data_IF_353297144806
#
_entry.id   IF_353297144806
#
_cell.length_a   1.000
_cell.length_b   1.000
_cell.length_c   1.000
_cell.angle_alpha   90.00
_cell.angle_beta   90.00
_cell.angle_gamma   90.00
#
_symmetry.space_group_name_H-M   'P 1'
#
loop_
_entity.id
_entity.type
_entity.pdbx_description
1 polymer ?
#
# COMPACT_ATOMS: atom_id res chain seq x y z
N UNK A 1 8.60 17.92 1.06
CA UNK A 1 6.98 17.45 1.24
C UNK A 1 6.65 16.80 0.29
N UNK A 2 5.22 16.35 0.79
CA UNK A 2 4.70 15.42 -0.56
C UNK A 2 3.57 15.63 -1.35
N UNK A 3 3.19 15.94 -2.42
CA UNK A 3 3.21 16.19 -3.23
C UNK A 3 2.28 15.25 -4.38
N UNK A 4 1.15 15.64 -4.76
CA UNK A 4 0.17 14.68 -5.56
C UNK A 4 -0.41 15.41 -6.50
N UNK A 5 -0.57 15.05 -7.75
CA UNK A 5 -1.63 15.23 -9.12
C UNK A 5 -2.51 14.11 -9.41
N UNK A 6 -3.61 14.32 -9.46
CA UNK A 6 -4.55 13.20 -9.99
C UNK A 6 -5.41 13.88 -10.74
N UNK A 7 -5.41 13.11 -11.99
CA UNK A 7 -5.73 13.05 -13.18
C UNK A 7 -7.35 12.73 -13.76
N UNK A 8 -8.31 12.43 -13.84
CA UNK A 8 -9.53 12.01 -14.02
C UNK A 8 -10.45 12.46 -14.93
N UNK A 9 -10.36 11.80 -16.45
CA UNK A 9 -11.14 12.06 -17.37
C UNK A 9 -12.64 11.75 -17.91
N UNK A 10 -13.52 11.63 -17.45
CA UNK A 10 -14.76 10.99 -18.18
C UNK A 10 -15.51 11.80 -19.67
N UNK A 11 -14.92 13.15 -19.75
CA UNK A 11 -15.97 13.57 -21.13
C UNK A 11 -15.08 13.72 -22.51
N UNK A 12 -14.73 12.26 -22.84
CA UNK A 12 -14.06 12.22 -24.15
C UNK A 12 -15.00 12.36 -24.95
N UNK A 13 -14.82 13.02 -26.47
CA UNK A 13 -15.87 13.07 -27.39
C UNK A 13 -17.00 11.76 -27.52
N UNK A 14 -18.07 12.15 -28.07
CA UNK A 14 -19.31 11.31 -28.38
C UNK A 14 -19.45 10.05 -28.50
N UNK A 15 -18.95 8.38 -28.27
CA UNK A 15 -19.04 7.10 -28.38
C UNK A 15 -17.80 6.91 -27.56
N UNK A 16 -16.82 7.58 -26.64
CA UNK A 16 -15.79 7.51 -26.05
C UNK A 16 -15.91 7.56 -24.59
N UNK A 17 -17.20 8.15 -24.10
CA UNK A 17 -17.10 8.96 -23.00
C UNK A 17 -17.11 7.79 -21.44
N UNK A 18 -16.16 7.80 -20.64
CA UNK A 18 -15.96 7.17 -19.39
C UNK A 18 -16.59 7.58 -18.35
N UNK A 19 -17.28 6.93 -17.06
CA UNK A 19 -18.12 7.47 -16.45
C UNK A 19 -17.32 7.23 -14.77
N UNK A 20 -16.31 6.49 -14.31
CA UNK A 20 -15.84 6.36 -13.35
C UNK A 20 -14.89 7.19 -12.88
N UNK A 21 -13.44 7.72 -13.70
CA UNK A 21 -12.32 8.16 -13.65
C UNK A 21 -12.30 9.52 -12.87
N UNK A 22 -13.13 10.83 -12.70
CA UNK A 22 -13.78 11.30 -11.80
C UNK A 22 -13.90 10.89 -10.33
N UNK A 23 -14.44 9.58 -10.02
CA UNK A 23 -14.73 9.03 -8.53
C UNK A 23 -13.44 8.55 -7.94
N UNK A 24 -13.15 8.03 -9.25
CA UNK A 24 -11.40 7.14 -8.96
C UNK A 24 -10.56 7.98 -7.91
N UNK A 25 -10.66 9.58 -8.86
CA UNK A 25 -9.69 10.53 -8.12
C UNK A 25 -10.34 11.62 -6.65
N UNK A 26 -11.81 11.29 -6.41
CA UNK A 26 -12.43 11.65 -5.19
C UNK A 26 -11.45 10.91 -4.21
N UNK A 27 -11.19 9.18 -4.48
CA UNK A 27 -11.24 8.00 -3.52
C UNK A 27 -10.21 8.58 -3.38
N UNK A 28 -8.92 8.33 -4.22
CA UNK A 28 -7.79 8.11 -4.04
C UNK A 28 -7.19 9.90 -3.38
N UNK A 29 -8.17 10.52 -3.67
CA UNK A 29 -7.56 11.88 -2.60
C UNK A 29 -8.17 11.50 -1.46
N UNK A 30 -9.12 11.27 -1.11
CA UNK A 30 -9.50 10.56 0.58
C UNK A 30 -8.43 9.63 0.91
N UNK A 31 -7.86 8.75 0.45
CA UNK A 31 -7.19 7.73 0.56
C UNK A 31 -5.60 8.40 1.17
N UNK A 32 -5.08 9.40 0.52
CA UNK A 32 -3.71 9.66 0.17
C UNK A 32 -3.29 11.42 0.98
N UNK A 33 -4.45 12.03 1.79
CA UNK A 33 -5.01 13.60 1.48
C UNK A 33 -4.13 13.78 3.39
N UNK A 34 -4.56 12.46 3.96
CA UNK A 34 -4.21 12.14 5.80
C UNK A 34 -3.81 11.24 5.94
N UNK A 35 -2.99 11.08 6.97
CA UNK A 35 -2.91 9.56 7.47
C UNK A 35 -4.00 8.92 8.65
N UNK A 36 -3.63 8.32 9.09
CA UNK A 36 -4.67 7.22 9.42
C UNK A 36 -5.35 8.03 11.13
N UNK A 37 -4.16 8.45 11.29
CA UNK A 37 -4.53 9.92 12.85
C UNK A 37 -5.15 11.09 12.32
N UNK A 38 -5.52 11.11 10.99
CA UNK A 38 -6.09 12.37 10.72
C UNK A 38 -5.07 13.04 10.11
N UNK A 39 -3.79 13.48 10.69
CA UNK A 39 -2.63 14.46 10.24
C UNK A 39 -2.08 14.23 8.54
N UNK A 40 -2.13 15.46 8.04
CA UNK A 40 -1.84 16.14 6.52
C UNK A 40 -0.97 14.90 6.23
N UNK A 41 -0.92 14.80 5.22
CA UNK A 41 0.05 13.80 4.33
C UNK A 41 0.32 13.82 3.14
N UNK A 42 -0.26 13.93 1.78
CA UNK A 42 -0.09 14.64 0.73
C UNK A 42 -0.71 15.91 0.63
N UNK A 43 0.11 17.30 -0.55
CA UNK A 43 -0.58 18.35 -0.96
C UNK A 43 -0.97 17.76 -2.07
N UNK A 44 -2.78 17.44 -2.17
CA UNK A 44 -3.17 16.89 -3.80
C UNK A 44 -3.52 18.37 -4.40
N UNK A 45 -3.29 17.97 -6.04
CA UNK A 45 -3.85 18.82 -6.69
C UNK A 45 -4.90 18.00 -7.65
N UNK A 46 -5.79 18.23 -7.64
CA UNK A 46 -6.89 17.79 -9.02
C UNK A 46 -6.81 18.32 -10.17
N UNK A 47 -7.24 17.66 -11.43
CA UNK A 47 -7.67 17.95 -12.75
C UNK A 47 -8.74 17.18 -13.05
N UNK A 48 -10.21 17.36 -12.69
CA UNK A 48 -10.93 16.52 -13.42
C UNK A 48 -11.45 17.49 -14.80
N UNK A 49 -11.68 16.42 -15.53
CA UNK A 49 -12.01 16.82 -16.98
C UNK A 49 -10.90 17.62 -17.74
N UNK A 50 -9.77 17.45 -17.48
CA UNK A 50 -8.69 18.42 -18.20
C UNK A 50 -9.25 18.01 -19.82
N UNK A 51 -8.99 18.84 -20.66
CA UNK A 51 -9.17 18.72 -21.85
C UNK A 51 -8.25 18.80 -22.96
N UNK A 52 -6.94 19.46 -22.67
CA UNK A 52 -5.69 19.37 -23.44
C UNK A 52 -4.61 18.90 -22.91
N UNK A 53 -3.54 18.02 -23.92
CA UNK A 53 -2.20 17.83 -22.96
C UNK A 53 -1.47 18.74 -22.70
N UNK A 54 -1.40 20.35 -23.08
CA UNK A 54 -0.56 21.28 -22.72
C UNK A 54 -0.46 21.15 -21.02
N UNK A 55 -2.53 21.45 -20.54
CA UNK A 55 -2.40 21.95 -19.42
C UNK A 55 -1.67 20.67 -18.61
N UNK A 56 -2.29 19.44 -18.81
CA UNK A 56 -1.13 18.50 -18.12
C UNK A 56 0.13 18.20 -18.36
N UNK A 57 0.96 18.53 -19.20
CA UNK A 57 1.62 18.37 -19.46
C UNK A 57 3.08 19.52 -18.36
N UNK A 58 1.92 20.99 -18.60
CA UNK A 58 2.66 21.72 -17.08
C UNK A 58 2.47 21.14 -15.88
N UNK A 59 1.04 21.15 -15.59
CA UNK A 59 0.83 19.78 -14.22
C UNK A 59 1.95 18.82 -13.73
N UNK A 60 2.47 18.28 -14.59
CA UNK A 60 3.07 17.13 -14.87
C UNK A 60 4.42 17.66 -14.66
N UNK A 61 5.30 18.31 -15.21
CA UNK A 61 6.12 19.71 -14.95
C UNK A 61 6.38 20.45 -13.43
N UNK A 62 5.19 20.66 -13.19
CA UNK A 62 5.24 21.36 -11.74
C UNK A 62 5.22 20.31 -10.65
N UNK A 63 4.29 19.33 -10.75
CA UNK A 63 4.64 17.79 -10.24
C UNK A 63 5.58 17.47 -9.92
N UNK A 64 6.84 17.17 -11.00
CA UNK A 64 7.88 16.93 -10.72
C UNK A 64 9.08 17.91 -10.56
N UNK A 65 8.57 18.78 -10.42
CA UNK A 65 9.70 20.39 -10.26
C UNK A 65 10.23 20.21 -8.70
N UNK A 66 11.21 20.77 -8.50
CA UNK A 66 11.79 21.36 -6.64
C UNK A 66 12.53 19.63 -6.34
N UNK A 67 12.54 19.98 -5.02
CA UNK A 67 13.26 18.71 -4.73
C UNK A 67 12.89 18.01 -3.14
N UNK A 68 10.96 17.81 -3.36
CA UNK A 68 10.24 17.32 -2.53
C UNK A 68 10.51 16.12 -2.02
N UNK A 69 10.06 15.14 -1.10
CA UNK A 69 10.01 13.66 -0.69
C UNK A 69 9.61 12.78 -1.11
N UNK A 70 8.94 13.25 -1.86
CA UNK A 70 7.58 12.09 -2.58
C UNK A 70 6.51 13.13 -3.57
N UNK A 71 6.78 12.90 -5.60
CA UNK A 71 5.70 13.10 -5.93
C UNK A 71 4.92 12.12 -6.32
N UNK A 72 3.67 11.81 -6.59
CA UNK A 72 2.62 11.33 -7.02
C UNK A 72 2.24 11.72 -8.10
N UNK A 73 2.07 11.10 -9.42
CA UNK A 73 1.30 11.19 -10.09
C UNK A 73 0.27 10.04 -10.53
N UNK A 74 -0.93 10.33 -9.87
CA UNK A 74 -2.36 9.15 -10.65
C UNK A 74 -2.88 9.63 -12.15
N UNK A 75 -3.31 8.82 -12.83
CA UNK A 75 -4.21 8.92 -13.75
C UNK A 75 -4.82 7.74 -14.13
N UNK A 76 -6.46 8.36 -14.18
CA UNK A 76 -7.63 7.79 -14.59
C UNK A 76 -8.20 7.92 -15.78
N UNK A 77 -8.13 7.16 -16.95
CA UNK A 77 -8.99 8.17 -18.06
C UNK A 77 -8.22 6.97 -19.74
N UNK A 78 -8.61 7.43 -20.90
CA UNK A 78 -8.14 6.72 -21.69
C UNK A 78 -6.12 6.53 -21.86
N UNK A 79 -5.84 5.09 -22.14
CA UNK A 79 -4.61 4.74 -22.72
C UNK A 79 -4.77 4.30 -24.31
N UNK A 80 -3.58 4.49 -24.85
CA UNK A 80 -3.66 4.18 -26.54
C UNK A 80 -2.04 3.64 -26.31
N UNK A 81 -2.12 2.36 -27.18
CA UNK A 81 -0.74 1.64 -27.80
C UNK A 81 -0.77 2.06 -29.04
N UNK A 82 0.12 3.13 -29.57
CA UNK A 82 0.94 2.89 -31.10
C UNK A 82 2.07 2.37 -31.33
N UNK A 83 2.83 2.79 -32.52
CA UNK A 83 4.55 2.14 -33.01
C UNK A 83 5.42 3.04 -32.13
N UNK A 84 5.24 4.20 -31.14
CA UNK A 84 6.59 4.85 -30.51
C UNK A 84 6.18 5.32 -29.52
N UNK A 85 5.32 4.60 -28.29
CA UNK A 85 3.87 3.57 -27.80
C UNK A 85 3.29 4.11 -27.23
N UNK A 86 3.17 4.28 -25.92
CA UNK A 86 2.39 4.10 -25.19
C UNK A 86 1.83 5.50 -24.82
N UNK A 87 0.68 6.09 -25.18
CA UNK A 87 0.15 7.11 -24.39
C UNK A 87 -1.16 7.73 -23.40
N UNK A 88 -1.02 8.82 -22.55
CA UNK A 88 -2.46 8.90 -21.93
C UNK A 88 -2.98 10.26 -22.79
N UNK A 89 -4.29 9.47 -22.98
CA UNK A 89 -5.38 10.57 -24.11
C UNK A 89 -5.74 11.48 -23.35
N UNK A 90 -6.20 12.29 -23.94
CA UNK A 90 -7.13 13.78 -23.25
C UNK A 90 -7.87 13.83 -24.46
N UNK A 91 -9.29 14.59 -24.28
CA UNK A 91 -10.50 14.53 -25.08
C UNK A 91 -10.49 15.10 -26.36
N UNK A 92 -9.75 16.66 -26.78
CA UNK A 92 -9.20 16.87 -27.46
C UNK A 92 -8.05 16.52 -28.51
N UNK A 93 -7.80 15.78 -28.05
CA UNK A 93 -6.22 14.77 -28.83
C UNK A 93 -6.64 13.75 -29.22
N UNK A 94 -8.05 13.61 -29.22
CA UNK A 94 -8.58 12.65 -30.06
C UNK A 94 -8.92 13.01 -31.22
N UNK A 95 -8.61 13.08 -32.69
CA UNK A 95 -8.51 13.14 -33.83
C UNK A 95 -9.66 11.96 -34.56
N UNK A 96 -9.87 12.54 -35.79
CA UNK A 96 -11.73 12.16 -36.39
C UNK A 96 -11.71 10.67 -36.10
N UNK A 97 -12.97 10.10 -36.15
CA UNK A 97 -12.61 8.32 -35.38
C UNK A 97 -12.19 7.99 -36.61
N UNK A 98 -11.55 7.17 -36.04
CA UNK A 98 -10.71 5.99 -37.04
C UNK A 98 -9.46 6.51 -37.49
N UNK A 99 -8.72 7.74 -37.01
CA UNK A 99 -7.22 8.01 -37.36
C UNK A 99 -6.26 8.51 -35.66
N UNK A 100 -5.42 8.07 -36.31
CA UNK A 100 -4.34 7.73 -34.37
C UNK A 100 -4.87 9.12 -33.41
N UNK A 101 -5.02 8.38 -31.95
CA UNK A 101 -4.88 9.58 -31.03
C UNK A 101 -3.36 10.26 -31.23
N UNK A 102 -3.32 11.16 -30.49
CA UNK A 102 -2.42 12.38 -30.16
C UNK A 102 -2.17 12.52 -29.01
N UNK A 103 -1.63 11.66 -27.80
CA UNK A 103 -1.65 11.33 -26.50
C UNK A 103 -0.50 11.91 -25.62
N UNK A 104 -0.48 12.04 -24.77
CA UNK A 104 1.10 12.28 -24.29
C UNK A 104 1.48 10.81 -24.14
N UNK A 105 3.00 10.95 -24.68
CA UNK A 105 3.66 9.77 -24.63
C UNK A 105 4.47 9.88 -23.06
N UNK A 106 4.17 8.55 -22.83
CA UNK A 106 4.83 7.93 -21.25
C UNK A 106 6.41 7.91 -21.45
N UNK A 107 7.14 8.15 -22.42
CA UNK A 107 8.97 8.61 -23.03
C UNK A 107 8.74 9.80 -22.42
N UNK A 108 8.02 10.44 -22.71
CA UNK A 108 8.37 12.23 -22.09
C UNK A 108 7.79 12.59 -20.95
N UNK A 109 6.80 11.75 -20.38
CA UNK A 109 6.81 11.76 -19.10
C UNK A 109 7.88 11.12 -18.06
N UNK A 110 8.45 10.43 -18.36
CA UNK A 110 9.67 9.45 -18.00
C UNK A 110 10.93 10.36 -17.81
N UNK A 111 10.69 11.19 -19.05
CA UNK A 111 11.88 11.97 -19.43
C UNK A 111 12.02 13.25 -18.06
N UNK A 112 10.58 13.77 -18.00
CA UNK A 112 10.72 14.61 -16.64
C UNK A 112 10.81 13.86 -15.81
N UNK A 113 10.27 12.77 -15.33
CA UNK A 113 10.40 12.63 -13.74
C UNK A 113 11.69 12.03 -14.30
N UNK A 114 12.68 11.48 -14.50
CA UNK A 114 14.22 10.97 -14.96
C UNK A 114 15.42 12.66 -14.49
N UNK A 115 14.78 13.55 -15.01
CA UNK A 115 15.67 14.71 -14.97
C UNK A 115 15.49 15.30 -13.36
N UNK A 116 13.92 14.94 -12.55
CA UNK A 116 13.73 15.12 -11.31
C UNK A 116 14.10 15.00 -10.09
N UNK A 117 14.55 15.72 -9.25
CA UNK A 117 15.46 16.02 -7.90
C UNK A 117 14.94 15.49 -6.50
N UNK A 118 12.81 14.93 -7.65
CA UNK A 118 12.32 14.74 -6.18
C UNK A 118 13.05 13.14 -5.67
N UNK A 119 12.71 13.15 -4.24
CA UNK A 119 13.26 11.75 -3.48
C UNK A 119 12.82 10.62 -4.30
N UNK A 120 11.19 10.66 -3.82
CA UNK A 120 10.51 9.40 -4.26
C UNK A 120 9.36 9.86 -5.35
N UNK A 121 9.66 9.34 -6.49
CA UNK A 121 8.59 9.41 -8.00
C UNK A 121 7.82 7.93 -8.16
N UNK A 122 6.31 8.71 -7.78
CA UNK A 122 5.58 7.68 -8.22
C UNK A 122 4.32 7.92 -9.01
N UNK A 123 4.17 6.77 -9.92
CA UNK A 123 3.17 7.10 -11.33
C UNK A 123 2.29 5.88 -11.11
N UNK A 124 0.83 6.29 -11.17
CA UNK A 124 0.01 5.19 -11.25
C UNK A 124 -1.06 5.59 -12.13
N UNK A 125 -1.54 4.30 -13.17
CA UNK A 125 -2.05 4.61 -14.28
C UNK A 125 -3.25 3.85 -14.22
N UNK A 126 -4.65 4.13 -13.89
CA UNK A 126 -5.73 3.28 -14.26
C UNK A 126 -6.52 3.57 -15.96
N UNK A 127 -5.29 2.88 -16.76
CA UNK A 127 -5.81 3.33 -18.27
C UNK A 127 -6.56 2.16 -18.98
N UNK A 128 -7.51 1.95 -20.20
CA UNK A 128 -7.65 0.79 -20.65
C UNK A 128 -6.07 0.40 -21.58
N UNK A 129 -6.38 -0.41 -22.12
CA UNK A 129 -5.10 -1.45 -22.47
C UNK A 129 -3.64 -0.98 -21.44
N UNK A 130 -3.67 -0.39 -20.57
CA UNK A 130 -2.06 0.08 -19.59
C UNK A 130 -1.70 -1.59 -19.64
N UNK A 131 -2.17 -2.85 -19.62
CA UNK A 131 -1.85 -3.92 -19.34
C UNK A 131 -0.50 -4.40 -20.71
N UNK A 132 -0.88 -3.46 -22.07
CA UNK A 132 -0.44 -3.81 -22.93
C UNK A 132 1.07 -2.24 -22.99
N UNK A 133 0.88 -1.13 -22.56
CA UNK A 133 1.65 -0.64 -22.13
C UNK A 133 2.99 -0.78 -21.03
N UNK A 134 2.31 -1.49 -20.11
CA UNK A 134 3.58 -2.49 -19.23
C UNK A 134 4.59 -3.69 -19.93
N UNK A 135 3.88 -4.04 -20.60
CA UNK A 135 4.24 -4.99 -21.60
C UNK A 135 5.20 -5.03 -22.46
N UNK A 136 5.08 -4.37 -23.46
CA UNK A 136 5.61 -4.02 -24.69
C UNK A 136 6.44 -2.69 -24.79
N UNK A 137 6.26 -1.39 -24.10
CA UNK A 137 7.18 -0.54 -24.11
C UNK A 137 8.13 0.23 -23.15
N UNK A 138 8.08 -0.74 -22.17
CA UNK A 138 9.41 -0.77 -20.72
C UNK A 138 10.32 -1.50 -21.42
N UNK A 139 10.27 -1.87 -22.44
CA UNK A 139 11.51 -2.52 -23.20
C UNK A 139 12.58 -1.20 -24.22
N UNK A 140 11.79 -0.38 -24.63
CA UNK A 140 12.40 0.75 -25.24
C UNK A 140 12.29 2.47 -24.64
N UNK A 141 11.60 2.40 -23.50
CA UNK A 141 11.30 3.61 -22.44
C UNK A 141 12.96 3.95 -21.81
N UNK A 142 13.33 3.38 -22.56
CA UNK A 142 14.78 4.17 -22.38
C UNK A 142 15.67 3.62 -21.42
N UNK A 143 15.53 2.59 -21.61
CA UNK A 143 16.25 1.38 -20.08
C UNK A 143 17.28 2.21 -19.29
N UNK A 144 16.36 3.18 -18.41
CA UNK A 144 16.69 3.75 -17.14
C UNK A 144 15.99 4.31 -16.22
N UNK A 145 15.27 3.57 -15.74
CA UNK A 145 14.33 4.13 -14.66
C UNK A 145 15.44 4.53 -13.44
N UNK A 146 15.30 6.08 -13.42
CA UNK A 146 16.22 6.71 -12.08
C UNK A 146 16.29 6.56 -10.66
N UNK A 147 17.19 6.38 -9.85
CA UNK A 147 16.87 6.32 -8.46
C UNK A 147 15.62 6.90 -7.72
N UNK A 148 14.58 6.52 -7.63
CA UNK A 148 13.74 6.80 -6.72
C UNK A 148 12.54 6.84 -7.20
N UNK A 149 11.80 5.91 -8.82
CA UNK A 149 11.31 5.46 -9.64
C UNK A 149 10.32 4.51 -9.35
N UNK A 150 8.74 4.71 -9.39
CA UNK A 150 7.66 3.50 -9.17
C UNK A 150 6.94 3.75 -10.04
N UNK A 151 6.47 3.16 -10.83
CA UNK A 151 5.83 3.09 -12.01
C UNK A 151 4.73 1.87 -11.59
N UNK A 152 3.67 1.79 -11.26
CA UNK A 152 2.80 0.97 -11.17
C UNK A 152 1.47 1.34 -11.89
N UNK A 153 0.55 0.27 -12.84
CA UNK A 153 -0.21 -0.09 -13.83
C UNK A 153 -1.26 -0.65 -13.96
N UNK A 154 -2.56 -0.38 -14.23
CA UNK A 154 -3.41 -1.45 -14.15
C UNK A 154 -3.42 -2.51 -14.81
N UNK A 155 -4.33 -3.53 -15.40
CA UNK A 155 -3.93 -4.33 -16.12
C UNK A 155 -5.84 -4.30 -16.54
N UNK A 156 -6.08 -3.98 -18.03
CA UNK A 156 -7.55 -4.04 -18.12
C UNK A 156 -7.23 -3.84 -19.92
N UNK A 157 -7.23 -5.56 -20.82
CA UNK A 157 -7.45 -5.40 -21.91
C UNK A 157 -8.61 -4.83 -22.53
N UNK A 158 -10.11 -5.11 -22.59
CA UNK A 158 -11.16 -4.92 -22.65
C UNK A 158 -12.56 -5.07 -21.89
N UNK A 159 -12.66 -5.54 -20.61
CA UNK A 159 -13.58 -5.30 -19.71
C UNK A 159 -14.62 -3.81 -19.58
N UNK A 160 -15.60 -4.20 -19.68
CA UNK A 160 -16.28 -2.91 -19.57
C UNK A 160 -16.41 -2.36 -17.93
N UNK A 161 -15.42 -1.44 -17.97
CA UNK A 161 -15.37 -0.91 -16.65
C UNK A 161 -16.53 0.00 -15.76
N UNK A 162 -17.49 -1.71 -15.35
CA UNK A 162 -18.92 -0.76 -14.09
C UNK A 162 -19.16 -2.01 -13.90
N UNK A 163 -18.75 -2.15 -12.70
CA UNK A 163 -19.68 -2.96 -11.51
C UNK A 163 -19.64 -2.40 -9.84
N UNK A 164 -20.89 -2.65 -9.73
CA UNK A 164 -20.74 -2.56 -8.45
C UNK A 164 -20.55 -1.61 -7.47
N UNK A 165 -20.33 0.40 -7.95
CA UNK A 165 -20.12 1.07 -7.16
C UNK A 165 -19.17 2.54 -7.92
N UNK A 166 -19.13 2.48 -9.32
CA UNK A 166 -18.60 3.72 -9.70
C UNK A 166 -17.04 3.72 -9.76
N UNK A 167 -16.24 2.54 -9.36
CA UNK A 167 -14.81 2.44 -9.53
C UNK A 167 -14.47 1.18 -10.71
N UNK A 168 -13.14 1.62 -10.69
CA UNK A 168 -12.20 0.53 -11.65
C UNK A 168 -11.75 -0.47 -10.29
N UNK A 169 -12.13 -1.63 -10.64
CA UNK A 169 -11.73 -2.72 -9.46
C UNK A 169 -9.92 -2.25 -9.15
N UNK A 170 -9.01 -2.27 -9.69
CA UNK A 170 -7.81 -1.87 -10.03
C UNK A 170 -7.75 -0.56 -8.70
N UNK A 171 -8.48 0.70 -8.95
CA UNK A 171 -8.67 1.68 -8.07
C UNK A 171 -9.44 1.62 -6.52
N UNK A 172 -10.62 0.86 -6.78
CA UNK A 172 -11.09 -0.07 -5.32
C UNK A 172 -10.04 -0.50 -3.96
N UNK A 173 -9.73 -1.18 -5.19
CA UNK A 173 -7.99 -2.62 -4.47
C UNK A 173 -7.03 -1.16 -3.98
N UNK A 174 -6.61 -0.09 -5.07
CA UNK A 174 -5.85 0.44 -4.70
C UNK A 174 -5.72 1.40 -3.19
N UNK A 175 -7.30 1.84 -2.95
CA UNK A 175 -7.55 2.66 -1.88
C UNK A 175 -7.82 2.20 -0.86
N UNK A 176 -8.41 0.18 -0.96
CA UNK A 176 -8.03 -0.65 0.13
C UNK A 176 -7.13 -0.72 0.56
N UNK A 177 -6.04 -0.99 0.06
CA UNK A 177 -4.94 -1.06 0.33
C UNK A 177 -4.23 0.21 0.91
N UNK A 178 -4.25 0.94 0.54
CA UNK A 178 -4.01 2.49 1.19
C UNK A 178 -5.15 2.86 2.54
N UNK A 179 -6.33 2.07 2.83
CA UNK A 179 -7.17 2.42 3.57
C UNK A 179 -6.68 1.29 5.16
N UNK A 180 -5.44 0.56 4.66
CA UNK A 180 -4.70 -0.55 5.87
C UNK A 180 -4.48 -1.81 5.37
N UNK A 181 -4.98 -1.97 4.40
CA UNK A 181 -5.38 -3.78 4.02
C UNK A 181 -3.87 -3.69 3.67
N UNK A 182 -3.14 -2.86 3.04
CA UNK A 182 -1.56 -3.45 2.70
C UNK A 182 -0.67 -2.61 3.80
N UNK A 183 -0.89 -2.73 4.90
CA UNK A 183 -0.15 -1.85 6.26
C UNK A 183 1.08 -2.84 6.85
N UNK A 184 2.12 -2.43 6.95
CA UNK A 184 3.05 -3.58 7.49
C UNK A 184 2.48 -3.42 9.26
N UNK A 185 3.38 -4.44 9.94
CA UNK A 185 3.04 -4.28 11.59
C UNK A 185 3.15 -2.92 12.25
N UNK A 186 4.11 -1.94 11.73
CA UNK A 186 4.46 -0.83 12.23
C UNK A 186 3.09 0.33 11.47
N UNK A 187 2.56 -0.04 10.84
CA UNK A 187 1.24 1.30 10.12
C UNK A 187 1.86 1.82 8.94
N UNK A 188 2.66 1.45 8.30
CA UNK A 188 3.06 1.89 7.15
C UNK A 188 2.85 1.42 5.86
N UNK A 189 2.43 1.84 4.69
CA UNK A 189 1.57 1.48 3.71
C UNK A 189 2.65 2.27 2.85
N UNK A 190 3.65 1.06 1.41
CA UNK A 190 4.67 1.62 0.87
C UNK A 190 3.85 1.39 -0.49
N UNK A 191 4.59 1.49 -1.58
CA UNK A 191 4.24 1.25 -3.22
C UNK A 191 4.25 -0.40 -3.84
N UNK A 192 5.54 -0.73 -2.68
CA UNK A 192 5.27 -2.08 -2.86
C UNK A 192 4.52 -2.84 -2.12
N UNK A 193 4.55 -2.67 -0.59
CA UNK A 193 2.84 -3.31 -0.13
C UNK A 193 1.65 -3.19 -0.73
N UNK A 194 1.18 -1.94 -1.41
CA UNK A 194 0.36 -1.81 -2.18
C UNK A 194 0.30 -2.62 -3.70
N UNK A 195 1.31 -3.11 -4.26
CA UNK A 195 1.11 -3.51 -5.24
C UNK A 195 1.38 -5.26 -4.99
N UNK A 196 1.74 -5.37 -3.75
CA UNK A 196 2.01 -6.68 -3.15
C UNK A 196 0.50 -7.23 -2.46
N UNK A 197 -0.41 -6.10 -2.31
CA UNK A 197 -1.83 -6.48 -1.74
C UNK A 197 -2.59 -6.72 -2.66
N UNK A 198 -2.64 -5.74 -4.04
CA UNK A 198 -3.48 -6.00 -5.15
C UNK A 198 -3.17 -7.06 -6.24
N UNK A 199 -1.98 -7.77 -5.73
CA UNK A 199 -1.32 -8.74 -6.81
C UNK A 199 -2.15 -9.97 -6.31
N UNK A 200 -3.07 -10.30 -4.94
CA UNK A 200 -3.10 -10.85 -4.34
C UNK A 200 -4.72 -11.38 -4.59
N UNK A 201 -4.94 -10.71 -5.26
CA UNK A 201 -6.43 -10.46 -5.76
C UNK A 201 -7.09 -10.84 -7.02
N UNK A 202 -5.47 -11.43 -7.77
CA UNK A 202 -5.78 -11.84 -8.83
C UNK A 202 -5.63 -13.23 -9.01
N UNK A 203 -6.24 -14.42 -9.63
CA UNK A 203 -5.86 -16.06 -9.65
C UNK A 203 -4.63 -16.42 -10.87
N UNK A 204 -4.26 -17.52 -11.53
CA UNK A 204 -3.17 -18.11 -11.86
C UNK A 204 -3.63 -17.44 -13.57
N UNK A 205 -4.69 -16.49 -13.17
CA UNK A 205 -5.06 -16.95 -15.41
C UNK A 205 -6.02 -15.37 -15.37
N UNK A 206 -5.82 -14.77 -14.56
CA UNK A 206 -5.91 -13.13 -14.50
C UNK A 206 -4.86 -12.21 -14.79
N UNK A 207 -4.96 -11.27 -15.54
CA UNK A 207 -4.19 -9.89 -15.85
C UNK A 207 -3.60 -9.65 -14.58
N UNK A 208 -2.24 -9.01 -14.63
CA UNK A 208 -2.02 -8.72 -13.32
C UNK A 208 -1.20 -7.43 -13.83
N UNK A 209 -1.40 -6.53 -12.60
CA UNK A 209 -1.01 -5.09 -12.76
C UNK A 209 0.61 -5.08 -13.37
N UNK A 210 0.77 -4.34 -13.69
CA UNK A 210 2.50 -4.17 -14.25
C UNK A 210 3.17 -2.84 -12.98
N UNK A 211 4.21 -3.48 -12.19
CA UNK A 211 4.61 -3.02 -11.22
C UNK A 211 6.12 -2.97 -11.50
N UNK A 212 7.30 -1.69 -11.93
CA UNK A 212 8.36 -1.30 -11.75
C UNK A 212 8.90 -0.59 -11.20
N UNK A 213 10.10 -0.46 -10.67
CA UNK A 213 11.04 0.13 -9.61
C UNK A 213 12.13 0.57 -9.43
N UNK A 214 12.57 1.25 -9.36
CA UNK A 214 13.91 2.00 -8.86
C UNK A 214 14.44 2.35 -7.98
N UNK A 215 13.81 1.52 -6.20
CA UNK A 215 14.37 2.35 -5.24
C UNK A 215 15.38 1.89 -4.13
N UNK A 216 16.23 2.70 -3.62
CA UNK A 216 16.97 1.54 -2.82
C UNK A 216 16.20 1.35 -0.81
N UNK A 217 15.08 2.06 -1.06
CA UNK A 217 14.20 1.57 -0.29
C UNK A 217 12.83 2.10 -0.37
N UNK A 218 11.40 1.29 -0.05
CA UNK A 218 10.15 1.86 0.22
C UNK A 218 9.75 3.65 1.03
N UNK A 219 9.65 4.16 0.34
CA UNK A 219 9.25 4.90 1.40
C UNK A 219 7.58 4.98 1.81
N UNK A 220 7.12 5.32 3.13
CA UNK A 220 5.90 5.26 2.83
C UNK A 220 5.05 6.19 2.31
N UNK A 221 3.80 5.75 1.20
CA UNK A 221 2.66 6.65 0.85
C UNK A 221 1.98 6.87 1.96
N UNK A 222 1.26 6.32 2.92
CA UNK A 222 0.57 6.69 4.17
C UNK A 222 0.88 5.83 5.38
N UNK A 223 0.89 6.36 6.20
CA UNK A 223 0.92 5.69 7.79
C UNK A 223 -0.50 5.32 8.37
N UNK A 224 -1.18 4.57 9.16
CA UNK A 224 -1.64 4.22 9.97
C UNK A 224 -1.78 3.59 11.40
N UNK A 225 -3.27 4.16 11.94
CA UNK A 225 -2.64 3.24 13.45
C UNK A 225 -2.21 2.02 13.26
N UNK A 226 -1.40 1.06 13.87
CA UNK A 226 -1.30 -0.20 14.00
C UNK A 226 -1.89 -1.04 14.70
N UNK A 227 -2.41 -2.46 13.93
CA UNK A 227 -2.80 -3.29 15.45
C UNK A 227 -2.94 -3.13 16.40
N UNK A 228 -1.12 -3.44 17.03
CA UNK A 228 -0.82 -3.51 18.21
C UNK A 228 0.23 -2.17 18.35
N UNK A 229 -0.10 -1.04 19.24
CA UNK A 229 0.86 -0.11 19.32
C UNK A 229 2.47 -0.30 19.59
N UNK A 230 3.31 0.13 18.87
CA UNK A 230 4.54 -0.10 18.58
C UNK A 230 5.15 0.14 20.23
N UNK A 231 4.60 0.67 21.29
CA UNK A 231 5.14 0.65 22.52
C UNK A 231 5.13 -0.96 22.96
N UNK A 232 3.74 -1.81 22.70
CA UNK A 232 3.97 -2.95 22.67
C UNK A 232 4.63 -3.77 22.24
N UNK A 233 5.24 -3.67 20.72
CA UNK A 233 5.77 -4.10 19.84
C UNK A 233 7.01 -3.77 20.48
N UNK A 234 8.01 -3.03 20.99
CA UNK A 234 9.27 -2.71 21.73
C UNK A 234 9.44 -3.91 22.88
N UNK A 235 8.18 -4.22 23.74
CA UNK A 235 8.50 -5.10 24.84
C UNK A 235 8.71 -6.27 24.31
N UNK A 236 9.26 -6.89 23.15
CA UNK A 236 9.27 -8.13 22.88
C UNK A 236 11.08 -8.04 23.50
N UNK A 237 12.13 -7.61 23.33
CA UNK A 237 13.07 -7.17 23.98
C UNK A 237 13.18 -7.79 25.87
N UNK A 238 12.07 -7.13 26.01
CA UNK A 238 11.91 -7.28 27.58
C UNK A 238 11.35 -8.67 27.79
N UNK A 239 10.36 -9.19 27.27
CA UNK A 239 9.53 -10.27 27.68
C UNK A 239 10.77 -11.62 26.89
N UNK A 240 11.71 -11.74 25.73
CA UNK A 240 12.09 -12.59 25.09
C UNK A 240 14.09 -11.75 24.80
N UNK A 241 14.51 -12.41 25.73
CA UNK A 241 15.88 -12.12 26.19
C UNK A 241 16.96 -12.55 24.83
N UNK A 242 16.46 -13.76 24.24
CA UNK A 242 17.00 -14.22 22.79
C UNK A 242 15.68 -14.70 22.16
N UNK A 243 16.08 -14.45 20.95
CA UNK A 243 14.63 -14.85 20.20
C UNK A 243 14.49 -16.08 19.94
N UNK A 244 15.27 -17.00 20.35
CA UNK A 244 15.04 -18.75 20.20
C UNK A 244 14.84 -19.61 21.51
N UNK A 245 14.72 -18.40 22.73
CA UNK A 245 14.04 -18.95 24.07
C UNK A 245 12.58 -19.36 23.92
N UNK A 246 12.05 -20.21 24.82
CA UNK A 246 11.34 -20.44 24.96
C UNK A 246 10.78 -19.31 25.94
N UNK A 247 9.66 -18.96 26.37
CA UNK A 247 9.01 -18.43 27.58
C UNK A 247 7.96 -18.99 28.55
N UNK A 248 8.92 -19.66 29.50
CA UNK A 248 7.61 -20.26 30.70
C UNK A 248 6.84 -19.56 30.62
N UNK A 249 5.33 -20.12 31.05
CA UNK A 249 3.88 -19.59 31.67
C UNK A 249 3.58 -20.80 32.61
N UNK A 250 2.99 -20.18 33.36
CA UNK A 250 2.23 -20.88 34.72
C UNK A 250 0.86 -19.95 34.85
N UNK A 251 0.27 -21.19 35.77
CA UNK A 251 -1.30 -20.46 35.94
C UNK A 251 -1.42 -18.73 36.32
N UNK A 252 -0.25 -18.16 36.87
CA UNK A 252 0.00 -17.13 37.86
C UNK A 252 -0.17 -16.24 36.35
N UNK A 253 -0.05 -15.99 35.08
CA UNK A 253 -0.31 -15.25 34.14
C UNK A 253 -1.87 -15.02 33.52
N UNK A 254 -2.26 -15.79 34.03
CA UNK A 254 -3.95 -16.10 33.86
C UNK A 254 -4.80 -15.16 35.17
N UNK A 255 -5.45 -13.95 34.67
CA UNK A 255 -6.05 -12.92 35.73
C UNK A 255 -7.14 -13.38 36.08
N UNK A 256 -7.68 -14.37 35.65
CA UNK A 256 -9.32 -15.24 35.87
C UNK A 256 -8.61 -16.17 37.16
N UNK A 257 -7.14 -16.73 37.00
CA UNK A 257 -6.69 -17.42 38.51
C UNK A 257 -6.92 -17.03 39.51
N UNK A 258 -7.76 -16.57 40.28
CA UNK A 258 -7.66 -15.32 41.38
C UNK A 258 -8.95 -15.54 42.04
N UNK A 259 -8.17 -16.46 43.59
CA UNK A 259 -9.01 -16.59 44.54
C UNK A 259 -10.64 -15.83 44.80
N UNK A 260 -10.86 -14.37 44.28
CA UNK A 260 -12.19 -14.02 44.34
C UNK A 260 -13.19 -14.15 43.20
N UNK A 261 -13.15 -14.93 42.29
CA UNK A 261 -13.16 -15.54 41.14
C UNK A 261 -14.47 -16.47 40.96
N UNK A 262 -15.73 -16.64 40.84
CA UNK A 262 -16.36 -18.57 41.52
C UNK A 262 -15.20 -19.76 39.83
N UNK A 263 -14.26 -20.25 40.00
CA UNK A 263 -13.58 -21.19 39.24
C UNK A 263 -12.91 -22.24 39.67
N UNK A 264 -12.59 -23.25 39.11
CA UNK A 264 -11.75 -24.25 39.70
C UNK A 264 -9.86 -23.73 39.72
N UNK A 265 -9.91 -23.14 40.92
CA UNK A 265 -8.75 -22.73 41.47
C UNK A 265 -7.36 -23.80 41.37
N UNK A 266 -6.18 -23.04 40.20
CA UNK A 266 -4.66 -23.71 40.29
C UNK A 266 -3.75 -23.31 40.82
N UNK A 267 -2.82 -23.79 41.37
CA UNK A 267 -1.79 -23.03 41.84
C UNK A 267 -0.55 -23.45 40.80
N UNK A 268 0.51 -21.97 40.39
CA UNK A 268 0.18 -20.90 41.93
C UNK A 268 -0.90 -20.15 41.26
N UNK A 269 -1.47 -18.95 42.20
CA UNK A 269 -2.40 -17.86 41.71
C UNK A 269 -1.83 -16.70 40.96
N UNK A 270 -2.77 -16.04 40.28
CA UNK A 270 -2.50 -14.77 39.58
C UNK A 270 -1.60 -14.15 40.19
N UNK A 271 -0.53 -13.91 39.33
CA UNK A 271 0.12 -12.67 39.84
C UNK A 271 0.47 -11.31 39.05
N UNK A 272 -0.20 -10.20 39.95
CA UNK A 272 -0.12 -8.92 38.85
C UNK A 272 0.92 -8.83 37.70
N UNK A 273 2.10 -9.01 37.91
CA UNK A 273 3.47 -8.81 37.28
C UNK A 273 3.04 -9.55 35.80
N UNK A 274 2.93 -10.85 36.25
CA UNK A 274 2.76 -12.06 35.07
C UNK A 274 1.67 -11.93 34.64
N UNK A 275 0.14 -11.48 35.15
CA UNK A 275 -0.52 -11.12 34.25
C UNK A 275 -0.51 -9.64 33.39
N UNK A 276 0.37 -9.14 34.03
CA UNK A 276 0.72 -7.75 33.01
C UNK A 276 1.23 -8.21 31.65
N UNK A 277 2.16 -8.86 32.06
CA UNK A 277 2.95 -9.97 30.93
C UNK A 277 2.28 -10.62 29.80
N UNK A 278 1.29 -11.16 30.57
CA UNK A 278 0.53 -12.27 29.61
C UNK A 278 -0.89 -10.91 28.85
N UNK A 279 -1.09 -10.23 29.50
CA UNK A 279 -2.10 -9.45 28.50
C UNK A 279 -1.11 -8.89 27.36
N UNK A 280 0.55 -8.60 27.49
CA UNK A 280 1.22 -8.26 26.36
C UNK A 280 1.46 -9.40 25.62
N UNK A 281 1.70 -10.71 26.17
CA UNK A 281 2.07 -11.63 25.43
C UNK A 281 0.81 -12.15 24.11
N UNK A 282 -0.45 -12.39 24.73
CA UNK A 282 -1.68 -11.91 23.91
C UNK A 282 -2.04 -11.72 22.78
N UNK A 283 -1.69 -9.94 22.86
CA UNK A 283 -1.45 -8.96 21.91
C UNK A 283 -0.86 -9.58 20.78
N UNK A 284 0.37 -9.55 21.17
CA UNK A 284 1.90 -10.10 20.31
C UNK A 284 1.32 -11.03 19.99
N UNK A 285 0.52 -12.42 20.37
CA UNK A 285 0.04 -13.39 19.65
C UNK A 285 -1.26 -13.49 18.61
N UNK A 286 -2.40 -12.05 18.74
CA UNK A 286 -3.11 -11.45 18.33
C UNK A 286 -2.59 -11.32 16.58
N UNK A 287 -1.26 -10.65 16.63
CA UNK A 287 -0.78 -10.89 15.25
C UNK A 287 0.41 -11.53 14.73
N UNK A 288 0.16 -12.57 15.35
CA UNK A 288 1.30 -14.07 15.32
C UNK A 288 2.41 -13.96 15.47
N UNK A 289 2.99 -12.90 16.27
CA UNK A 289 4.44 -12.84 16.35
C UNK A 289 5.06 -14.17 17.69
N UNK A 290 3.98 -13.74 19.01
CA UNK A 290 4.02 -15.13 20.00
C UNK A 290 2.92 -16.06 19.04
N UNK A 291 3.46 -17.22 19.71
CA UNK A 291 2.55 -18.74 19.65
C UNK A 291 2.44 -19.53 21.12
N UNK A 292 1.74 -20.15 21.67
CA UNK A 292 1.43 -21.00 22.58
C UNK A 292 2.96 -22.19 22.58
N UNK A 293 2.82 -22.97 22.86
CA UNK A 293 4.07 -24.53 22.96
C UNK A 293 3.29 -25.76 23.58
N UNK A 294 2.83 -26.29 22.67
CA UNK A 294 2.08 -27.55 22.89
C UNK A 294 0.05 -27.43 23.27
N UNK A 295 0.14 -26.08 22.64
CA UNK A 295 -1.65 -25.75 22.76
C UNK A 295 -1.92 -25.03 22.07
N UNK A 296 -3.54 -25.10 21.80
CA UNK A 296 -3.76 -24.31 20.40
C UNK A 296 -4.23 -22.89 20.98
N UNK A 297 -4.54 -22.49 22.76
CA UNK A 297 -4.24 -21.11 23.07
C UNK A 297 -3.47 -20.62 24.35
N UNK A 298 -3.00 -19.40 23.94
CA UNK A 298 -2.24 -19.05 25.28
C UNK A 298 -2.98 -19.14 26.81
N UNK A 299 -3.83 -19.14 27.20
CA UNK A 299 -4.64 -19.48 28.11
C UNK A 299 -4.37 -20.84 28.43
N UNK A 300 -4.43 -22.15 27.37
CA UNK A 300 -3.92 -23.45 28.00
C UNK A 300 -2.54 -23.01 28.44
N UNK A 301 -1.84 -22.70 27.10
CA UNK A 301 -0.09 -22.69 27.63
C UNK A 301 0.36 -22.29 29.36
N UNK A 302 -0.95 -21.00 29.76
CA UNK A 302 -0.46 -20.82 30.81
C UNK A 302 -0.57 -21.54 31.98
N UNK A 303 -2.46 -22.15 31.72
CA UNK A 303 -3.16 -23.06 33.13
C UNK A 303 -2.24 -24.40 32.99
N UNK A 304 -1.68 -24.78 31.85
CA UNK A 304 -0.98 -25.89 31.57
C UNK A 304 0.77 -26.23 32.45
N UNK A 305 0.82 -24.83 32.02
CA UNK A 305 2.56 -24.16 31.60
C UNK A 305 3.26 -24.87 31.11
N UNK A 306 2.52 -25.19 29.81
CA UNK A 306 3.70 -25.31 28.47
C UNK A 306 4.31 -23.90 27.82
N UNK A 307 4.02 -22.96 28.27
CA UNK A 307 5.00 -21.62 27.93
C UNK A 307 4.94 -21.22 26.31
N UNK A 308 5.20 -20.04 26.10
CA UNK A 308 5.06 -19.60 24.84
C UNK A 308 6.70 -19.73 23.99
N UNK A 309 6.57 -19.37 22.72
CA UNK A 309 7.64 -18.76 21.89
C UNK A 309 7.56 -17.72 20.80
N UNK A 310 8.15 -17.09 20.15
CA UNK A 310 8.33 -16.44 18.83
C UNK A 310 8.13 -17.22 17.91
N UNK A 311 6.96 -16.63 16.94
CA UNK A 311 7.28 -17.16 15.44
C UNK A 311 8.56 -16.48 15.05
N UNK A 312 8.77 -17.19 13.20
CA UNK A 312 9.82 -16.09 12.33
C UNK A 312 9.37 -14.93 12.60
N UNK A 313 8.07 -14.61 12.27
CA UNK A 313 7.76 -13.44 12.03
C UNK A 313 8.19 -12.44 13.54
N UNK A 314 8.11 -12.83 14.66
CA UNK A 314 8.30 -12.65 15.69
C UNK A 314 10.02 -12.41 16.00
N UNK A 315 10.56 -13.36 16.15
CA UNK A 315 12.05 -13.11 15.31
C UNK A 315 12.14 -12.29 14.74
N UNK A 316 11.91 -12.02 13.56
CA UNK A 316 12.30 -10.82 12.47
C UNK A 316 12.08 -9.57 13.23
N UNK A 317 10.56 -9.61 14.22
CA UNK A 317 10.63 -7.94 14.75
C UNK A 317 11.03 -7.82 16.17
N UNK A 318 11.84 -8.58 16.57
CA UNK A 318 12.77 -8.69 18.33
C UNK A 318 13.60 -7.98 17.45
N UNK A 319 14.46 -8.49 16.14
CA UNK A 319 15.96 -8.22 15.57
C UNK A 319 15.32 -6.51 15.71
N UNK A 320 14.55 -6.31 14.74
CA UNK A 320 14.65 -4.89 14.31
C UNK A 320 14.27 -3.85 15.65
N UNK A 321 13.36 -4.41 16.78
CA UNK A 321 13.45 -3.70 18.41
C UNK A 321 14.38 -3.48 18.66
N UNK A 322 15.70 -4.58 18.79
CA UNK A 322 17.13 -5.10 19.36
C UNK A 322 17.93 -4.23 18.47
N UNK A 323 17.60 -3.86 17.20
CA UNK A 323 18.50 -2.85 16.42
C UNK A 323 18.18 -1.27 16.50
N UNK A 324 17.11 -0.78 17.46
CA UNK A 324 16.60 0.03 17.63
C UNK A 324 15.96 0.98 16.11
N UNK A 325 14.88 -0.29 15.44
CA UNK A 325 14.47 0.16 14.05
C UNK A 325 13.15 0.47 14.48
N UNK A 326 12.38 0.18 15.31
CA UNK A 326 11.14 0.35 15.76
C UNK A 326 10.63 1.10 17.37
#
# INVERSE_FOLDING_TARGET
MKKALLIGINDYPAGNELRGCIEDINSVKAAIERHGNGSPNFGVKMMPNVQTSGEVMDAIRKLFAGNDDTALLYFSGHGYMNSTGAEIVMPQDIATPGQYYTGIQMSTIMSIVNASNVRNKIIILDCCHSGNIGKYELQDMGSILNTGVSVLTACREDEVAMEAGGHGIFTELLCTALNGGASDYCGNITIGGVYAYIDRSFGPWDQRPVFKTNVTEFAPLRTVTPQVSLSIIRELTNLFTDPNNDLDLDPSFEDTNDPSVNHEYVLPYANVNNVRKFKLLQKLQSIGFVKPINEEFMYFAAMHSTGCQLTELGKYYWRLVNEGRI
#
